data_IF_485809667696
#
_entry.id   IF_485809667696
#
_cell.length_a   1.000
_cell.length_b   1.000
_cell.length_c   1.000
_cell.angle_alpha   90.00
_cell.angle_beta   90.00
_cell.angle_gamma   90.00
#
_symmetry.space_group_name_H-M   'P 1'
#
loop_
_entity.id
_entity.type
_entity.pdbx_description
1 polymer ?
#
# COMPACT_ATOMS: atom_id res chain seq x y z
N UNK A 1 -6.11 -6.65 -5.42
CA UNK A 1 -7.12 -7.25 -4.50
C UNK A 1 -6.00 -8.77 -3.71
N UNK A 2 -5.65 -8.02 -2.59
CA UNK A 2 -4.55 -9.25 -1.95
C UNK A 2 -5.02 -10.14 -0.61
N UNK A 3 -5.69 -9.75 -0.32
CA UNK A 3 -6.43 -10.43 1.23
C UNK A 3 -7.61 -11.41 0.38
N UNK A 4 -7.36 -12.77 0.80
CA UNK A 4 -8.25 -13.48 -0.27
C UNK A 4 -9.64 -13.38 0.39
N UNK A 5 -10.98 -13.26 -0.03
CA UNK A 5 -12.09 -12.48 0.57
C UNK A 5 -12.41 -11.41 1.22
N UNK A 6 -11.46 -10.54 1.77
CA UNK A 6 -11.98 -9.72 2.59
C UNK A 6 -11.63 -7.82 2.03
N UNK A 7 -11.20 -8.30 1.02
CA UNK A 7 -10.35 -7.05 0.82
C UNK A 7 -11.21 -6.68 -0.34
N UNK A 8 -11.94 -5.23 -0.37
CA UNK A 8 -12.67 -4.75 -1.16
C UNK A 8 -12.06 -3.96 -1.91
N UNK A 9 -11.15 -3.02 -1.83
CA UNK A 9 -10.50 -2.56 -2.40
C UNK A 9 -9.33 -2.94 -2.75
N UNK A 10 -8.94 -1.98 -4.04
CA UNK A 10 -7.03 -2.42 -4.75
C UNK A 10 -6.08 -1.44 -3.92
N UNK A 11 -4.88 -2.12 -3.45
CA UNK A 11 -3.77 -1.59 -2.70
C UNK A 11 -3.89 -0.10 -2.99
N UNK A 12 -3.34 -0.58 -4.34
CA UNK A 12 -3.04 0.95 -5.52
C UNK A 12 -3.73 2.25 -4.73
N UNK A 13 -5.13 1.88 -4.99
CA UNK A 13 -6.09 2.83 -4.90
C UNK A 13 -6.07 3.81 -3.03
N UNK A 14 -5.99 2.63 -2.50
CA UNK A 14 -6.03 3.01 -1.22
C UNK A 14 -4.61 3.73 -0.52
N UNK A 15 -3.41 3.19 -1.59
CA UNK A 15 -2.22 3.98 -1.27
C UNK A 15 -1.96 5.63 -2.08
N UNK A 16 -2.76 5.42 -2.96
CA UNK A 16 -3.35 6.57 -4.43
C UNK A 16 -4.15 7.73 -2.80
N UNK A 17 -4.98 6.91 -2.63
CA UNK A 17 -5.96 8.38 -1.66
C UNK A 17 -5.53 8.31 -0.40
N UNK A 18 -4.33 7.81 0.34
CA UNK A 18 -3.77 8.23 1.53
C UNK A 18 -2.57 9.16 0.88
N UNK A 19 -1.97 9.03 -0.06
CA UNK A 19 -1.13 10.03 -0.87
C UNK A 19 -1.83 11.67 -0.84
N UNK A 20 -3.27 11.18 -1.77
CA UNK A 20 -3.81 12.78 -2.21
C UNK A 20 -4.50 13.40 -1.16
N UNK A 21 -4.78 12.71 -0.06
CA UNK A 21 -5.20 13.42 1.34
C UNK A 21 -3.83 13.67 2.09
N UNK A 22 -2.70 13.44 1.72
CA UNK A 22 -1.29 14.62 2.31
C UNK A 22 -0.54 13.62 3.34
N UNK A 23 -1.03 12.35 3.73
CA UNK A 23 -0.68 11.75 4.85
C UNK A 23 0.61 11.13 4.57
N UNK A 24 1.49 11.59 5.45
CA UNK A 24 3.07 11.11 5.03
C UNK A 24 3.60 9.55 4.76
N UNK A 25 2.54 8.36 5.28
CA UNK A 25 3.01 7.18 5.16
C UNK A 25 1.71 6.60 4.63
N UNK A 26 1.55 5.39 4.73
CA UNK A 26 0.30 4.16 4.87
C UNK A 26 1.00 2.79 5.08
N UNK A 27 0.29 2.09 5.98
CA UNK A 27 1.26 0.78 6.23
C UNK A 27 0.45 -0.42 5.33
N UNK A 28 0.81 -1.00 5.04
CA UNK A 28 -0.15 -2.63 4.74
C UNK A 28 0.50 -3.70 5.18
N UNK A 29 -0.99 -4.51 6.09
CA UNK A 29 -0.63 -5.76 6.72
C UNK A 29 -1.66 -7.05 6.39
N UNK A 30 -1.57 -6.98 5.26
CA UNK A 30 -2.31 -7.99 4.50
C UNK A 30 -2.26 -9.38 5.53
N UNK A 31 -3.51 -10.11 5.62
CA UNK A 31 -3.66 -11.38 6.50
C UNK A 31 -2.48 -12.63 5.86
N UNK A 32 -1.28 -13.02 6.39
CA UNK A 32 -0.64 -13.76 6.37
C UNK A 32 -0.12 -13.89 5.17
N UNK A 33 0.03 -12.95 3.97
CA UNK A 33 0.87 -12.77 3.20
C UNK A 33 1.22 -11.67 2.80
N UNK A 34 2.20 -11.13 1.89
CA UNK A 34 2.54 -9.98 1.04
C UNK A 34 2.87 -9.22 -0.19
N UNK A 35 1.87 -10.26 -1.15
CA UNK A 35 1.02 -10.01 -2.27
C UNK A 35 0.39 -8.80 -3.05
N UNK A 36 0.24 -7.39 -2.09
CA UNK A 36 -0.09 -6.02 -2.18
C UNK A 36 1.68 -5.45 -2.28
N UNK A 37 2.49 -6.04 -1.77
CA UNK A 37 3.99 -5.24 -1.85
C UNK A 37 4.46 -4.52 -3.24
N UNK A 38 4.10 -5.25 -4.62
CA UNK A 38 4.60 -4.83 -5.81
C UNK A 38 3.66 -3.64 -6.27
N UNK A 39 2.49 -4.23 -6.10
CA UNK A 39 1.11 -3.16 -6.50
C UNK A 39 1.43 -1.59 -5.91
N UNK A 40 1.89 -1.43 -4.57
CA UNK A 40 2.21 -0.75 -3.72
C UNK A 40 3.47 0.15 -4.05
N UNK A 41 4.97 -0.37 -4.59
CA UNK A 41 5.87 -0.40 -4.38
C UNK A 41 6.00 0.85 -6.33
N UNK A 42 5.08 -0.22 -6.97
CA UNK A 42 4.78 0.62 -8.71
C UNK A 42 4.14 1.54 -8.38
N UNK A 43 3.52 1.84 -7.70
CA UNK A 43 2.50 3.03 -7.26
C UNK A 43 3.95 4.15 -6.87
N UNK A 44 4.34 4.37 -6.29
CA UNK A 44 5.87 4.64 -5.33
C UNK A 44 6.33 4.77 -6.13
N UNK A 45 7.05 4.38 -7.16
CA UNK A 45 7.92 4.27 -8.29
C UNK A 45 6.96 5.54 -9.59
N UNK A 46 5.54 6.02 -9.62
CA UNK A 46 5.23 7.14 -10.36
C UNK A 46 5.53 8.10 -9.71
N UNK A 47 5.79 8.26 -8.49
CA UNK A 47 5.99 9.68 -7.72
C UNK A 47 7.20 10.29 -8.05
N UNK A 48 7.30 11.50 -8.22
CA UNK A 48 8.98 12.17 -7.53
C UNK A 48 9.65 11.73 -6.89
N UNK A 49 11.07 11.73 -7.05
CA UNK A 49 11.71 10.94 -5.80
C UNK A 49 12.34 11.40 -4.67
N UNK A 50 11.21 12.79 -4.67
CA UNK A 50 11.64 13.68 -3.25
C UNK A 50 10.27 13.71 -2.56
N UNK A 51 9.57 12.75 -3.31
CA UNK A 51 8.13 13.03 -2.13
C UNK A 51 8.06 12.51 -1.43
N UNK A 52 8.22 12.85 -0.23
CA UNK A 52 8.22 12.03 0.97
C UNK A 52 7.09 11.44 1.12
N UNK A 53 6.49 10.71 0.65
CA UNK A 53 5.50 9.64 0.95
C UNK A 53 6.28 8.02 0.76
N UNK A 54 5.82 7.36 2.18
CA UNK A 54 6.26 6.02 2.56
C UNK A 54 5.42 5.22 2.37
N UNK A 55 5.30 4.13 1.90
CA UNK A 55 5.08 2.49 2.01
C UNK A 55 5.57 2.19 3.13
N UNK A 56 4.86 1.52 4.09
CA UNK A 56 5.41 0.82 5.31
C UNK A 56 4.82 -0.92 5.43
N UNK A 57 5.90 -1.63 4.92
CA UNK A 57 5.52 -2.92 4.31
C UNK A 57 5.48 -3.90 5.78
N UNK A 58 4.30 -4.20 6.09
CA UNK A 58 3.85 -5.16 7.23
C UNK A 58 3.44 -6.66 6.43
N UNK A 59 2.73 -7.30 7.42
CA UNK A 59 2.32 -8.62 7.30
C UNK A 59 1.24 -8.44 8.42
N UNK A 60 0.12 -9.06 8.78
CA UNK A 60 -0.75 -9.81 9.73
C UNK A 60 -0.43 -11.22 10.08
N UNK A 61 0.62 -11.00 10.55
CA UNK A 61 1.30 -12.30 11.23
C UNK A 61 0.42 -13.33 12.23
N UNK A 62 -0.18 -14.78 12.48
CA UNK A 62 -0.84 -15.60 12.90
C UNK A 62 0.07 -16.07 14.03
#
# INVERSE_FOLDING_TARGET
KMSDMDGVSEAKDLVKRAHDWGHPAIALTDHGVVQSFPDANHYIETLDKSDPFKVIYGVEGY
#
